data_IF_007174706484
#
_entry.id   IF_007174706484
#
_cell.length_a   1.000
_cell.length_b   1.000
_cell.length_c   1.000
_cell.angle_alpha   90.00
_cell.angle_beta   90.00
_cell.angle_gamma   90.00
#
_symmetry.space_group_name_H-M   'P 1'
#
loop_
_entity.id
_entity.type
_entity.pdbx_description
1 polymer ?
#
# COMPACT_ATOMS: atom_id res chain seq x y z
N UNK A 1 2.67 37.81 25.97
CA UNK A 1 2.37 38.10 27.76
C UNK A 1 1.52 36.78 27.54
N UNK A 2 1.52 36.24 28.61
CA UNK A 2 0.49 35.08 29.39
C UNK A 2 1.47 33.49 28.37
N UNK A 3 2.25 32.86 29.08
CA UNK A 3 2.48 32.23 30.18
C UNK A 3 2.14 30.93 30.33
N UNK A 4 3.25 30.14 30.12
CA UNK A 4 3.58 28.55 29.87
C UNK A 4 4.05 28.27 31.24
N UNK A 5 3.19 27.80 32.19
CA UNK A 5 3.52 27.02 33.45
C UNK A 5 2.55 26.01 33.98
N UNK A 6 1.97 24.51 33.44
CA UNK A 6 1.70 23.90 34.87
C UNK A 6 2.46 22.30 34.19
N UNK A 7 3.55 21.94 35.24
CA UNK A 7 3.66 20.53 34.66
C UNK A 7 2.65 20.35 35.97
N UNK A 8 2.20 18.92 35.88
CA UNK A 8 1.35 17.66 36.27
C UNK A 8 1.71 16.14 36.30
N UNK A 9 2.32 15.57 37.41
CA UNK A 9 3.00 14.08 36.87
C UNK A 9 1.91 13.58 36.44
N UNK A 10 1.83 12.76 35.37
CA UNK A 10 2.03 11.25 35.19
C UNK A 10 3.02 10.77 34.65
N UNK A 11 3.55 9.56 35.36
CA UNK A 11 4.34 8.97 35.22
C UNK A 11 4.26 7.75 33.82
N UNK A 12 4.27 8.24 32.84
CA UNK A 12 4.63 7.65 31.60
C UNK A 12 5.71 7.08 31.50
N UNK A 13 5.36 5.70 31.23
CA UNK A 13 6.13 4.91 30.54
C UNK A 13 7.56 4.80 29.53
N UNK A 14 8.39 5.08 30.20
CA UNK A 14 9.42 5.65 29.11
C UNK A 14 9.63 5.25 27.60
N UNK A 15 8.65 3.79 27.15
CA UNK A 15 8.43 3.10 26.01
C UNK A 15 7.38 4.39 24.96
N UNK A 16 6.54 4.37 26.13
CA UNK A 16 5.11 5.49 25.13
C UNK A 16 5.36 6.50 25.28
N UNK A 17 6.51 7.19 25.99
CA UNK A 17 6.85 8.49 25.32
C UNK A 17 8.02 8.97 24.75
N UNK A 18 8.91 7.86 24.49
CA UNK A 18 9.55 7.80 22.83
C UNK A 18 8.58 7.31 21.79
N UNK A 19 7.45 6.81 21.77
CA UNK A 19 6.67 6.29 20.78
C UNK A 19 5.67 7.51 20.23
N UNK A 20 5.80 8.14 21.56
CA UNK A 20 4.77 9.57 21.52
C UNK A 20 5.73 10.62 20.52
N UNK A 21 6.72 10.82 20.94
CA UNK A 21 8.00 11.61 20.70
C UNK A 21 8.20 11.28 18.75
N UNK A 22 8.28 9.96 18.84
CA UNK A 22 8.77 9.43 17.48
C UNK A 22 7.31 9.46 16.45
N UNK A 23 6.36 9.69 16.76
CA UNK A 23 4.99 9.91 16.15
C UNK A 23 4.96 11.03 15.71
N UNK A 24 5.12 12.31 16.81
CA UNK A 24 5.29 13.57 16.54
C UNK A 24 6.15 14.09 15.72
N UNK A 25 7.41 13.98 15.85
CA UNK A 25 8.85 13.63 14.83
C UNK A 25 7.96 13.45 13.52
N UNK A 26 7.57 12.46 13.23
CA UNK A 26 7.00 11.74 12.33
C UNK A 26 5.89 12.86 11.43
N UNK A 27 4.78 13.07 12.36
CA UNK A 27 3.72 13.96 12.34
C UNK A 27 4.45 15.82 11.92
N UNK A 28 5.28 16.63 11.81
CA UNK A 28 6.38 17.91 12.24
C UNK A 28 6.96 17.37 10.88
N UNK A 29 7.76 16.07 10.39
CA UNK A 29 8.03 16.04 9.31
C UNK A 29 7.33 15.90 7.61
N UNK A 30 5.90 15.05 7.86
CA UNK A 30 5.30 15.26 7.15
C UNK A 30 4.31 16.55 7.02
N UNK A 31 4.17 17.52 8.06
CA UNK A 31 3.54 19.13 8.02
C UNK A 31 4.31 19.76 7.75
N UNK A 32 5.83 20.12 7.31
CA UNK A 32 6.45 20.78 7.50
C UNK A 32 7.59 20.84 5.98
N UNK A 33 7.22 20.07 5.77
CA UNK A 33 8.78 19.86 4.63
C UNK A 33 10.11 20.40 4.95
N UNK A 34 10.69 19.65 5.48
CA UNK A 34 12.14 20.44 5.11
C UNK A 34 13.14 19.41 4.76
N UNK A 35 13.45 19.68 4.08
CA UNK A 35 14.81 19.39 3.63
C UNK A 35 15.82 19.90 4.37
N UNK A 36 16.85 18.64 4.46
CA UNK A 36 18.13 18.43 5.64
C UNK A 36 19.29 18.38 3.98
N UNK A 37 20.00 19.56 3.88
CA UNK A 37 20.94 19.43 3.04
C UNK A 37 22.36 19.05 3.68
N UNK A 38 23.12 18.62 3.31
CA UNK A 38 24.50 18.58 3.65
C UNK A 38 25.58 18.11 2.85
N UNK A 39 26.61 18.64 2.39
CA UNK A 39 28.17 18.10 2.13
C UNK A 39 28.30 17.67 0.73
N UNK A 40 28.65 18.43 -0.30
CA UNK A 40 30.50 18.52 -1.23
C UNK A 40 30.69 17.08 -1.49
N UNK A 41 30.50 16.53 -2.40
CA UNK A 41 32.17 15.84 -3.47
C UNK A 41 31.99 16.27 -4.72
N UNK A 42 33.39 16.88 -5.05
CA UNK A 42 33.99 17.50 -6.47
C UNK A 42 33.56 15.99 -7.11
N UNK A 43 33.15 16.15 -8.59
CA UNK A 43 33.35 15.29 -9.73
C UNK A 43 34.13 15.81 -10.78
N UNK A 44 34.78 15.25 -10.71
CA UNK A 44 36.32 15.46 -12.32
C UNK A 44 35.37 15.31 -13.37
N UNK A 45 35.52 15.55 -14.46
CA UNK A 45 35.30 15.66 -15.48
C UNK A 45 35.63 14.37 -16.60
N UNK A 46 35.40 13.87 -16.70
CA UNK A 46 35.92 12.64 -17.93
C UNK A 46 34.87 12.89 -19.52
N UNK A 47 35.71 13.09 -20.91
CA UNK A 47 34.90 13.39 -21.82
C UNK A 47 34.76 11.98 -22.43
N UNK A 48 33.17 11.94 -23.24
CA UNK A 48 32.73 10.33 -23.57
C UNK A 48 33.71 10.14 -24.70
N UNK A 49 34.32 8.51 -24.15
CA UNK A 49 34.39 7.44 -25.46
C UNK A 49 33.54 7.10 -25.92
N UNK A 50 33.08 6.68 -27.19
CA UNK A 50 31.93 5.98 -28.01
C UNK A 50 32.64 5.07 -27.36
N UNK A 51 31.36 3.79 -27.64
CA UNK A 51 30.66 2.84 -28.84
C UNK A 51 30.27 1.70 -27.32
N UNK A 52 28.83 0.89 -27.65
CA UNK A 52 27.88 0.62 -27.64
C UNK A 52 26.49 0.45 -28.02
N UNK A 53 25.87 0.54 -28.86
CA UNK A 53 24.55 0.67 -29.57
C UNK A 53 24.03 -0.33 -28.33
N UNK A 54 22.88 -0.34 -27.29
CA UNK A 54 22.43 -1.52 -25.99
C UNK A 54 21.57 -2.58 -26.73
N UNK A 55 21.69 -3.42 -26.75
CA UNK A 55 21.03 -4.51 -27.40
C UNK A 55 19.86 -4.67 -26.56
N UNK A 56 18.69 -4.37 -26.93
CA UNK A 56 17.55 -3.98 -26.12
C UNK A 56 17.20 -5.65 -26.96
N UNK A 57 15.61 -6.12 -25.55
CA UNK A 57 15.42 -7.08 -25.87
C UNK A 57 13.78 -6.78 -25.75
N UNK A 58 13.25 -7.82 -25.89
CA UNK A 58 11.26 -7.50 -25.89
C UNK A 58 10.79 -6.49 -26.74
N UNK A 59 9.69 -5.86 -26.13
CA UNK A 59 9.25 -4.49 -26.60
C UNK A 59 9.89 -3.91 -27.86
N UNK A 60 11.09 -3.37 -27.28
CA UNK A 60 12.09 -2.59 -27.69
C UNK A 60 12.67 -2.82 -29.11
N UNK A 61 13.03 -4.46 -29.35
CA UNK A 61 13.23 -5.02 -30.55
C UNK A 61 12.08 -5.04 -32.13
N UNK A 62 10.47 -4.79 -31.05
CA UNK A 62 9.60 -4.79 -32.02
C UNK A 62 8.97 -3.62 -32.57
N UNK A 63 9.61 -2.48 -31.45
CA UNK A 63 9.08 -0.97 -32.10
C UNK A 63 11.02 -0.46 -32.86
N UNK A 64 11.68 -1.25 -32.72
CA UNK A 64 12.76 -0.12 -33.62
C UNK A 64 12.96 -1.36 -35.04
N UNK A 65 11.80 -2.52 -35.38
CA UNK A 65 11.81 -2.93 -36.60
C UNK A 65 10.99 -2.16 -37.41
N UNK A 66 9.87 -1.71 -36.27
CA UNK A 66 8.68 -0.96 -37.19
C UNK A 66 9.32 0.83 -37.27
N UNK A 67 9.72 0.88 -36.42
CA UNK A 67 10.75 2.61 -36.87
C UNK A 67 11.87 2.09 -38.02
N UNK A 68 12.36 0.91 -38.01
CA UNK A 68 13.27 0.99 -38.79
C UNK A 68 12.59 0.96 -41.18
N UNK A 69 11.80 0.79 -41.03
CA UNK A 69 11.21 1.09 -42.15
C UNK A 69 10.78 2.48 -42.53
N UNK A 70 10.89 3.42 -41.43
CA UNK A 70 10.86 4.92 -41.80
C UNK A 70 12.15 5.30 -42.26
N UNK A 71 12.81 5.73 -43.64
CA UNK A 71 13.55 6.33 -44.18
C UNK A 71 14.13 7.78 -43.63
N UNK A 72 15.07 7.66 -42.69
CA UNK A 72 15.64 8.31 -42.34
C UNK A 72 15.29 10.38 -42.60
N UNK A 73 14.67 10.55 -42.20
CA UNK A 73 14.19 12.50 -41.99
C UNK A 73 13.61 12.59 -40.53
N UNK A 74 13.72 13.52 -40.11
CA UNK A 74 12.84 14.11 -38.48
C UNK A 74 13.68 14.09 -37.28
N UNK A 75 14.96 14.48 -37.26
CA UNK A 75 15.12 15.02 -35.82
C UNK A 75 13.75 16.10 -35.57
N UNK A 76 12.78 15.63 -34.30
CA UNK A 76 11.66 16.40 -33.30
C UNK A 76 10.56 15.87 -33.57
N UNK A 77 10.12 14.36 -34.66
CA UNK A 77 8.99 13.70 -33.58
C UNK A 77 8.69 13.26 -32.42
N UNK A 78 8.14 14.15 -31.26
CA UNK A 78 8.08 12.93 -29.94
C UNK A 78 6.97 11.85 -30.12
N UNK A 79 7.84 10.47 -29.90
CA UNK A 79 7.07 9.62 -29.96
C UNK A 79 5.43 9.70 -30.22
N UNK A 80 4.84 9.30 -31.01
CA UNK A 80 3.03 9.52 -30.84
C UNK A 80 2.84 8.32 -29.49
N UNK A 81 1.65 8.50 -28.85
CA UNK A 81 1.18 7.98 -28.40
C UNK A 81 0.04 7.01 -28.85
N UNK A 82 0.25 5.45 -28.69
CA UNK A 82 -0.76 4.88 -29.57
C UNK A 82 -1.02 3.39 -28.78
N UNK A 83 -2.18 2.91 -29.11
CA UNK A 83 -2.87 1.79 -28.81
C UNK A 83 -1.97 0.58 -29.52
N UNK A 84 -1.25 -0.75 -28.79
CA UNK A 84 -0.75 -1.35 -29.62
C UNK A 84 -1.95 -2.96 -29.65
N UNK A 85 -1.28 -3.03 -31.19
CA UNK A 85 -2.25 -4.64 -31.09
C UNK A 85 -2.14 -5.59 -30.31
N UNK A 86 -2.82 -6.45 -29.68
CA UNK A 86 -2.89 -7.36 -28.70
C UNK A 86 -2.01 -8.53 -29.28
N UNK A 87 -2.41 -8.94 -30.51
CA UNK A 87 -1.65 -9.92 -31.50
C UNK A 87 0.14 -9.89 -31.66
N UNK A 88 0.28 -8.62 -31.56
CA UNK A 88 2.25 -7.95 -31.92
C UNK A 88 2.80 -7.83 -30.58
N UNK A 89 2.16 -8.47 -29.41
CA UNK A 89 3.18 -7.83 -28.34
C UNK A 89 4.14 -9.27 -28.26
N UNK A 90 4.67 -8.82 -27.47
CA UNK A 90 6.10 -10.04 -26.50
C UNK A 90 5.20 -10.78 -25.73
N UNK A 91 5.55 -11.80 -25.96
CA UNK A 91 5.34 -13.35 -24.98
C UNK A 91 5.26 -12.17 -23.42
N UNK A 92 6.06 -11.98 -23.38
CA UNK A 92 6.27 -11.07 -21.43
C UNK A 92 5.56 -10.13 -21.23
N UNK A 93 5.21 -9.15 -22.35
CA UNK A 93 4.54 -7.98 -22.58
C UNK A 93 2.88 -8.83 -22.19
N UNK A 94 2.80 -10.10 -23.13
CA UNK A 94 0.99 -10.44 -22.91
C UNK A 94 0.94 -10.84 -21.35
N UNK A 95 2.03 -11.83 -20.97
CA UNK A 95 2.00 -11.61 -19.39
C UNK A 95 1.66 -10.75 -18.41
N UNK A 96 2.53 -9.36 -18.55
CA UNK A 96 2.74 -8.63 -17.66
C UNK A 96 0.86 -8.10 -17.92
N UNK A 97 0.58 -7.78 -18.76
CA UNK A 97 -0.79 -6.63 -18.84
C UNK A 97 -2.05 -7.94 -18.51
N UNK A 98 -2.19 -9.39 -18.44
CA UNK A 98 -2.88 -10.85 -18.08
C UNK A 98 -2.25 -11.21 -17.13
N UNK A 99 -1.92 -10.75 -16.19
CA UNK A 99 -1.41 -11.72 -14.71
C UNK A 99 -2.59 -12.04 -14.05
N UNK A 100 -2.27 -13.49 -13.65
CA UNK A 100 -3.25 -14.21 -12.69
C UNK A 100 -3.48 -13.80 -11.30
N UNK A 101 -2.76 -13.00 -11.26
CA UNK A 101 -2.79 -12.03 -10.08
C UNK A 101 -2.05 -10.68 -9.86
N UNK A 102 -2.60 -9.24 -9.74
CA UNK A 102 -2.34 -8.21 -9.87
C UNK A 102 -1.54 -7.76 -8.21
N UNK A 103 -2.52 -8.87 -7.30
CA UNK A 103 -2.32 -8.80 -6.07
C UNK A 103 -3.60 -9.14 -5.13
N UNK A 104 -3.13 -9.33 -3.68
CA UNK A 104 -3.71 -10.45 -2.83
C UNK A 104 -5.82 -9.53 -3.02
N UNK A 105 -5.65 -8.11 -3.73
CA UNK A 105 -7.07 -7.86 -3.82
C UNK A 105 -7.77 -8.03 -5.10
N UNK A 106 -6.91 -7.97 -5.90
CA UNK A 106 -7.50 -7.88 -7.15
C UNK A 106 -6.84 -9.53 -8.47
N UNK A 107 -8.05 -10.67 -8.35
CA UNK A 107 -7.39 -11.77 -8.84
C UNK A 107 -7.98 -12.07 -9.75
N UNK A 108 -7.71 -12.70 -11.36
CA UNK A 108 -7.73 -12.93 -12.73
C UNK A 108 -9.38 -14.07 -11.68
N UNK A 109 -10.06 -14.23 -12.86
CA UNK A 109 -11.48 -14.75 -13.13
C UNK A 109 -11.11 -14.91 -14.70
N UNK A 110 -10.88 -16.14 -14.77
CA UNK A 110 -10.38 -16.74 -16.37
C UNK A 110 -11.67 -16.59 -17.26
N UNK A 111 -12.97 -16.64 -16.55
CA UNK A 111 -14.09 -16.58 -17.04
C UNK A 111 -15.00 -15.39 -17.57
N UNK A 112 -14.20 -14.12 -16.57
CA UNK A 112 -15.05 -12.64 -16.40
C UNK A 112 -13.94 -11.77 -16.16
N UNK A 113 -12.61 -11.90 -16.67
CA UNK A 113 -11.83 -10.89 -16.65
C UNK A 113 -11.10 -9.88 -18.03
N UNK A 114 -12.07 -9.17 -18.77
CA UNK A 114 -11.64 -8.91 -20.16
C UNK A 114 -10.67 -7.65 -20.42
N UNK A 115 -9.74 -7.75 -20.75
CA UNK A 115 -9.34 -6.06 -21.19
C UNK A 115 -10.12 -4.97 -21.27
N UNK A 116 -9.93 -3.48 -20.64
CA UNK A 116 -11.13 -2.81 -21.03
C UNK A 116 -10.54 -1.91 -21.86
N UNK A 117 -9.80 -1.30 -21.85
CA UNK A 117 -8.84 -0.48 -22.13
C UNK A 117 -7.30 -0.94 -22.15
N UNK A 118 -6.87 -0.23 -23.77
CA UNK A 118 -5.29 -0.47 -23.92
C UNK A 118 -4.76 -1.90 -24.68
N UNK A 119 -3.80 -1.74 -24.50
CA UNK A 119 -2.20 -1.73 -24.40
C UNK A 119 -2.29 -0.40 -24.79
N UNK A 120 -2.13 0.92 -23.62
CA UNK A 120 -1.74 1.94 -24.37
C UNK A 120 -0.25 2.23 -24.18
N UNK A 121 0.53 2.39 -25.67
CA UNK A 121 1.80 2.76 -25.03
C UNK A 121 2.37 4.20 -25.18
N UNK A 122 2.87 4.54 -24.22
CA UNK A 122 3.17 6.07 -24.39
C UNK A 122 4.77 6.08 -23.87
N UNK A 123 5.50 6.60 -24.73
CA UNK A 123 6.93 7.08 -24.19
C UNK A 123 6.96 7.93 -22.94
N UNK A 124 8.10 8.36 -22.63
CA UNK A 124 8.44 9.27 -20.94
C UNK A 124 8.32 10.40 -21.76
N UNK A 125 8.33 11.04 -23.10
CA UNK A 125 8.04 12.63 -22.92
C UNK A 125 6.91 12.77 -24.10
N UNK A 126 5.77 11.52 -23.87
CA UNK A 126 4.88 11.53 -25.10
C UNK A 126 4.01 12.97 -24.78
N UNK A 127 3.10 13.44 -25.50
CA UNK A 127 2.11 14.01 -24.96
C UNK A 127 0.96 13.82 -24.37
N UNK A 128 -0.15 14.13 -24.19
CA UNK A 128 -1.48 13.78 -23.33
C UNK A 128 -2.35 12.71 -24.33
N UNK A 129 -2.42 11.78 -24.11
CA UNK A 129 -3.42 10.64 -25.03
C UNK A 129 -4.53 10.94 -24.22
N UNK A 130 -5.56 10.62 -25.85
CA UNK A 130 -7.17 10.79 -25.16
C UNK A 130 -7.87 10.16 -26.03
N UNK A 131 -8.55 9.30 -25.36
CA UNK A 131 -9.20 8.25 -26.77
C UNK A 131 -10.79 7.75 -25.74
N UNK A 132 -11.25 7.00 -26.63
CA UNK A 132 -12.69 6.24 -26.01
C UNK A 132 -12.34 4.53 -25.92
N UNK A 133 -13.39 4.28 -25.42
CA UNK A 133 -13.50 2.43 -25.02
C UNK A 133 -15.31 2.25 -24.81
N UNK A 134 -15.06 1.17 -24.98
CA UNK A 134 -16.29 0.93 -24.69
C UNK A 134 -16.21 -0.65 -23.91
N UNK A 135 -17.19 -0.39 -22.97
CA UNK A 135 -17.21 -1.66 -21.68
C UNK A 135 -18.90 -1.52 -22.18
N UNK A 136 -18.78 -3.07 -21.91
CA UNK A 136 -19.71 -3.67 -21.99
C UNK A 136 -21.39 -3.76 -20.82
N UNK A 137 -22.34 -3.80 -21.30
CA UNK A 137 -23.13 -4.20 -20.20
C UNK A 137 -23.32 -5.35 -19.04
N UNK A 138 -22.07 -6.48 -19.40
CA UNK A 138 -22.48 -7.43 -18.51
C UNK A 138 -20.71 -7.26 -17.27
N UNK A 139 -19.90 -6.41 -17.80
CA UNK A 139 -19.28 -5.47 -17.14
C UNK A 139 -19.47 -4.84 -16.26
N UNK A 140 -20.37 -4.20 -16.47
CA UNK A 140 -21.09 -3.40 -15.45
C UNK A 140 -22.38 -4.51 -14.20
N UNK A 141 -22.62 -5.24 -14.89
CA UNK A 141 -23.27 -6.15 -13.79
C UNK A 141 -22.43 -6.82 -12.56
N UNK A 142 -20.67 -7.71 -13.79
CA UNK A 142 -20.11 -8.06 -12.50
C UNK A 142 -19.57 -7.21 -11.61
N UNK A 143 -19.39 -5.85 -11.73
CA UNK A 143 -19.17 -4.94 -10.91
C UNK A 143 -19.96 -5.52 -9.68
N UNK A 144 -21.06 -5.25 -9.68
CA UNK A 144 -21.91 -5.39 -9.09
C UNK A 144 -21.81 -6.96 -7.99
N UNK A 145 -21.12 -7.83 -8.33
CA UNK A 145 -20.57 -9.18 -7.69
C UNK A 145 -19.58 -8.92 -7.58
N UNK A 146 -18.90 -8.10 -7.37
CA UNK A 146 -17.38 -7.93 -6.51
C UNK A 146 -16.05 -7.87 -7.63
N UNK A 147 -16.46 -7.23 -8.64
CA UNK A 147 -15.40 -7.63 -10.03
C UNK A 147 -14.90 -5.93 -9.60
N UNK A 148 -13.66 -5.81 -10.10
CA UNK A 148 -12.90 -4.01 -10.39
C UNK A 148 -12.32 -3.93 -11.51
N UNK A 149 -12.86 -3.08 -12.04
CA UNK A 149 -12.02 -2.52 -13.69
C UNK A 149 -10.76 -1.43 -12.33
N UNK A 150 -9.49 -1.92 -13.24
CA UNK A 150 -8.09 -1.64 -12.33
C UNK A 150 -7.29 -1.04 -13.48
N UNK A 151 -7.20 0.21 -13.22
CA UNK A 151 -5.86 0.59 -13.86
C UNK A 151 -4.55 0.17 -13.45
N UNK A 152 -3.72 0.18 -14.42
CA UNK A 152 -2.65 -0.19 -13.85
C UNK A 152 -1.43 -0.06 -14.88
N UNK A 153 -0.15 -0.28 -14.52
CA UNK A 153 1.01 0.74 -15.35
C UNK A 153 2.31 -0.08 -15.70
N UNK A 154 3.01 -0.22 -16.83
CA UNK A 154 4.02 -1.18 -16.52
C UNK A 154 5.32 -0.25 -17.41
N UNK A 155 6.09 -0.18 -17.15
CA UNK A 155 7.79 -0.02 -17.75
C UNK A 155 8.75 -1.45 -17.90
N UNK A 156 9.25 -1.83 -18.67
CA UNK A 156 9.58 -3.24 -18.98
C UNK A 156 8.73 -4.43 -18.44
N UNK A 157 7.93 -4.27 -18.73
CA UNK A 157 6.71 -5.69 -18.13
C UNK A 157 6.81 -5.83 -16.50
N UNK A 158 6.81 -4.68 -15.95
CA UNK A 158 6.94 -4.17 -14.87
C UNK A 158 6.21 -3.40 -14.12
N UNK A 159 5.42 -3.35 -12.99
CA UNK A 159 4.52 -2.40 -12.60
C UNK A 159 4.85 -1.19 -12.11
N UNK A 160 4.88 -0.01 -13.17
CA UNK A 160 5.65 1.13 -13.09
C UNK A 160 5.22 2.37 -12.89
N UNK A 161 4.36 3.14 -12.10
CA UNK A 161 4.00 4.24 -12.57
C UNK A 161 5.22 5.28 -12.68
N UNK A 162 4.71 6.49 -14.23
CA UNK A 162 5.85 7.45 -14.13
C UNK A 162 5.83 8.75 -12.91
N UNK A 163 6.97 9.09 -12.28
CA UNK A 163 7.13 10.44 -11.43
C UNK A 163 5.59 11.35 -11.31
N UNK A 164 5.01 12.08 -12.84
CA UNK A 164 3.89 12.44 -12.66
C UNK A 164 3.35 11.66 -13.57
N UNK A 165 1.67 10.90 -12.77
CA UNK A 165 0.54 10.67 -13.49
C UNK A 165 -0.98 11.54 -13.05
N UNK A 166 -1.47 12.01 -13.99
CA UNK A 166 -2.86 12.21 -14.22
C UNK A 166 -3.52 11.71 -14.90
N UNK A 167 -4.78 11.13 -14.61
CA UNK A 167 -5.82 10.21 -15.77
C UNK A 167 -6.96 11.41 -15.64
N UNK A 168 -8.20 10.85 -16.76
CA UNK A 168 -9.09 11.13 -16.29
C UNK A 168 -9.90 10.02 -16.82
N UNK A 169 -11.08 9.61 -16.62
CA UNK A 169 -11.96 8.92 -16.90
C UNK A 169 -13.14 9.39 -16.88
N UNK A 170 -14.05 9.56 -17.91
CA UNK A 170 -15.74 10.49 -18.20
C UNK A 170 -15.70 11.30 -17.26
N UNK A 171 -14.52 12.28 -17.49
CA UNK A 171 -13.94 13.33 -16.34
C UNK A 171 -14.06 13.61 -15.28
N UNK A 172 -13.75 12.24 -14.74
CA UNK A 172 -13.23 11.64 -13.02
C UNK A 172 -12.29 11.78 -13.26
N UNK A 173 -11.62 12.56 -12.48
CA UNK A 173 -9.84 12.70 -12.03
C UNK A 173 -9.28 11.30 -11.75
N UNK A 174 -8.21 10.27 -11.84
CA UNK A 174 -7.93 9.46 -11.81
C UNK A 174 -6.03 10.04 -11.11
N UNK A 175 -5.90 9.51 -10.23
CA UNK A 175 -4.80 9.85 -9.46
C UNK A 175 -4.37 9.03 -8.50
N UNK A 176 -2.65 8.51 -8.09
CA UNK A 176 -2.23 8.16 -7.15
C UNK A 176 -2.67 8.86 -5.89
N UNK A 177 -2.85 8.07 -4.63
CA UNK A 177 -3.14 8.59 -3.49
C UNK A 177 -1.64 9.57 -2.90
N UNK A 178 -0.43 9.40 -3.45
CA UNK A 178 0.43 9.75 -2.44
C UNK A 178 1.40 10.52 -3.48
N UNK A 179 2.03 11.59 -3.46
CA UNK A 179 2.36 12.49 -4.27
C UNK A 179 4.25 12.29 -4.47
N UNK A 180 4.26 11.52 -2.95
CA UNK A 180 5.61 11.10 -2.90
C UNK A 180 6.20 9.59 -3.41
N UNK A 181 6.88 9.29 -4.61
CA UNK A 181 7.45 8.44 -5.15
C UNK A 181 8.08 7.38 -4.41
N UNK A 182 7.24 6.33 -3.86
CA UNK A 182 8.56 5.61 -3.26
C UNK A 182 8.75 4.02 -4.15
N UNK A 183 9.48 3.47 -3.82
CA UNK A 183 9.61 2.34 -4.51
C UNK A 183 8.45 1.28 -4.43
N UNK A 184 7.29 1.35 -3.55
CA UNK A 184 6.29 0.53 -3.08
C UNK A 184 5.26 1.05 -3.61
N UNK A 185 5.36 2.61 -4.36
CA UNK A 185 4.54 3.05 -5.01
C UNK A 185 4.05 2.54 -6.23
N UNK A 186 5.33 2.38 -7.08
CA UNK A 186 5.09 1.34 -8.13
C UNK A 186 3.91 0.36 -8.41
N UNK A 187 3.71 -0.09 -7.11
CA UNK A 187 2.42 -1.49 -7.22
C UNK A 187 1.13 -1.02 -6.89
N UNK A 188 1.02 0.49 -6.47
CA UNK A 188 -0.34 1.12 -6.54
C UNK A 188 -1.50 0.27 -7.49
N UNK A 189 -2.72 0.33 -7.34
CA UNK A 189 -3.09 0.02 -8.49
C UNK A 189 -5.11 0.81 -8.65
N UNK A 190 -5.34 1.30 -9.32
CA UNK A 190 -6.37 2.17 -9.40
C UNK A 190 -7.59 1.88 -9.54
N UNK A 191 -8.72 1.82 -8.60
CA UNK A 191 -9.48 1.19 -8.71
C UNK A 191 -10.56 2.43 -9.68
N UNK A 192 -10.39 2.08 -11.24
CA UNK A 192 -11.76 2.86 -11.66
C UNK A 192 -13.29 2.65 -11.60
N UNK A 193 -13.55 1.75 -11.27
CA UNK A 193 -14.92 0.98 -11.23
C UNK A 193 -15.81 1.44 -11.73
N UNK A 194 -16.07 3.11 -10.44
CA UNK A 194 -16.91 3.90 -10.17
C UNK A 194 -17.13 4.97 -11.07
N UNK A 195 -15.99 5.28 -12.34
CA UNK A 195 -16.04 5.93 -12.97
C UNK A 195 -16.88 5.33 -14.67
N UNK A 196 -17.10 4.12 -14.51
CA UNK A 196 -17.15 3.63 -15.45
C UNK A 196 -18.51 3.52 -16.30
N UNK A 197 -19.08 3.99 -17.73
CA UNK A 197 -20.56 3.77 -17.40
C UNK A 197 -20.60 2.73 -18.78
N UNK A 198 -21.98 2.19 -19.39
CA UNK A 198 -22.28 1.20 -19.70
C UNK A 198 -22.11 1.82 -21.73
N UNK A 199 -21.51 1.08 -22.25
CA UNK A 199 -20.74 1.44 -23.65
C UNK A 199 -19.82 2.72 -23.79
N UNK A 200 -20.29 3.78 -24.23
CA UNK A 200 -19.08 4.82 -24.32
C UNK A 200 -18.39 5.20 -23.47
N UNK A 201 -17.00 5.00 -23.08
CA UNK A 201 -16.55 5.90 -22.23
C UNK A 201 -15.06 6.61 -22.81
N UNK A 202 -14.72 7.48 -22.03
CA UNK A 202 -13.50 8.56 -22.26
C UNK A 202 -12.59 8.47 -21.50
N UNK A 203 -11.34 7.97 -22.41
CA UNK A 203 -10.03 8.43 -20.91
C UNK A 203 -9.05 9.16 -21.68
N UNK A 204 -8.59 9.95 -20.74
CA UNK A 204 -7.36 11.06 -20.96
C UNK A 204 -5.91 10.40 -19.89
N UNK A 205 -4.90 10.52 -20.52
CA UNK A 205 -3.32 10.03 -19.54
C UNK A 205 -2.60 11.32 -19.78
N UNK A 206 -2.25 11.12 -19.08
CA UNK A 206 -0.92 12.27 -19.11
C UNK A 206 0.13 12.09 -17.81
N UNK A 207 1.12 11.88 -18.60
CA UNK A 207 2.24 11.14 -18.01
C UNK A 207 3.45 12.03 -18.28
N UNK A 208 4.69 12.08 -16.98
CA UNK A 208 5.52 13.03 -17.09
C UNK A 208 6.71 12.47 -16.29
N UNK A 209 8.10 11.99 -16.74
CA UNK A 209 8.96 11.21 -15.91
C UNK A 209 9.92 11.36 -16.75
N UNK A 210 11.46 11.98 -16.26
CA UNK A 210 12.67 11.93 -16.25
C UNK A 210 13.60 10.15 -16.54
N UNK A 211 12.67 9.38 -16.30
CA UNK A 211 13.00 7.92 -16.15
C UNK A 211 12.42 7.45 -17.86
N UNK A 212 13.50 7.53 -18.40
CA UNK A 212 12.93 6.77 -19.86
C UNK A 212 12.31 5.21 -19.97
N UNK A 213 11.63 5.51 -21.20
CA UNK A 213 11.63 4.28 -21.48
C UNK A 213 9.40 4.30 -21.89
N UNK A 214 8.99 3.60 -21.90
CA UNK A 214 7.82 2.69 -23.09
C UNK A 214 6.81 2.45 -21.60
N UNK A 215 6.37 3.42 -21.52
CA UNK A 215 5.35 2.62 -20.66
C UNK A 215 3.48 2.39 -21.34
N UNK A 216 2.94 1.20 -20.56
CA UNK A 216 2.12 0.48 -20.90
C UNK A 216 1.08 0.53 -20.10
N UNK A 217 -0.25 1.61 -20.09
CA UNK A 217 -1.32 1.35 -19.52
C UNK A 217 -2.59 0.75 -20.18
N UNK A 218 -3.12 0.00 -18.70
CA UNK A 218 -4.25 -1.04 -19.08
C UNK A 218 -5.03 -0.98 -18.05
N UNK A 219 -6.34 -0.92 -18.87
CA UNK A 219 -7.47 -1.00 -17.92
C UNK A 219 -7.95 -2.89 -17.76
N UNK A 220 -7.93 -3.33 -16.58
CA UNK A 220 -8.43 -4.66 -16.85
C UNK A 220 -9.71 -5.04 -15.73
N UNK A 221 -10.69 -5.92 -16.05
CA UNK A 221 -11.54 -6.53 -14.65
C UNK A 221 -10.98 -7.86 -14.62
N UNK A 222 -10.70 -7.45 -12.62
CA UNK A 222 -10.60 -8.35 -11.73
C UNK A 222 -11.43 -9.09 -10.50
N UNK A 223 -11.42 -9.84 -9.98
CA UNK A 223 -12.06 -10.18 -8.96
C UNK A 223 -11.17 -9.84 -7.66
N UNK A 224 -12.26 -9.43 -6.84
CA UNK A 224 -11.85 -8.54 -5.86
C UNK A 224 -12.24 -9.37 -4.71
N UNK A 225 -11.87 -10.24 -4.07
CA UNK A 225 -12.15 -10.82 -2.72
C UNK A 225 -12.55 -9.52 -1.77
N UNK A 226 -13.96 -9.85 -0.78
CA UNK A 226 -14.07 -8.96 0.41
C UNK A 226 -13.05 -8.99 1.76
N UNK A 227 -13.40 -8.41 2.74
CA UNK A 227 -12.35 -8.44 3.60
C UNK A 227 -12.70 -9.75 4.26
N UNK A 228 -14.20 -9.80 4.34
CA UNK A 228 -14.71 -11.39 4.80
C UNK A 228 -13.88 -12.67 4.21
N UNK A 229 -13.25 -12.83 3.12
CA UNK A 229 -12.93 -13.84 2.47
C UNK A 229 -11.45 -13.86 3.10
N UNK A 230 -10.35 -12.71 2.97
CA UNK A 230 -9.35 -12.65 4.26
C UNK A 230 -9.55 -13.08 5.30
N UNK A 231 -9.99 -12.53 5.67
CA UNK A 231 -10.76 -13.10 7.21
C UNK A 231 -10.36 -14.61 7.42
N UNK A 232 -11.44 -15.38 6.60
CA UNK A 232 -11.25 -16.40 6.69
C UNK A 232 -10.00 -17.35 5.87
N UNK A 233 -9.50 -16.82 4.98
CA UNK A 233 -8.36 -17.22 4.47
C UNK A 233 -7.13 -17.36 6.11
N UNK A 234 -7.09 -16.23 6.70
CA UNK A 234 -5.99 -15.72 7.33
C UNK A 234 -6.26 -16.93 8.89
N UNK A 235 -7.66 -17.22 8.96
CA UNK A 235 -7.94 -17.58 10.23
C UNK A 235 -7.61 -19.26 10.03
N UNK A 236 -7.56 -19.91 9.05
CA UNK A 236 -7.03 -21.08 8.82
C UNK A 236 -5.59 -21.12 8.81
N UNK A 237 -4.63 -20.36 9.43
CA UNK A 237 -3.30 -20.49 9.32
C UNK A 237 -3.19 -20.74 10.81
N UNK A 238 -1.76 -21.15 10.81
CA UNK A 238 -1.48 -21.38 12.59
C UNK A 238 -1.56 -20.09 13.34
N UNK A 239 -2.23 -19.95 14.56
CA UNK A 239 -2.06 -18.54 15.28
C UNK A 239 -0.95 -18.74 16.36
N UNK A 240 -0.45 -17.63 16.21
CA UNK A 240 0.38 -17.40 17.61
C UNK A 240 -0.61 -17.63 18.75
N UNK A 241 -0.15 -17.92 19.81
CA UNK A 241 -0.47 -18.72 21.29
C UNK A 241 0.56 -18.27 22.25
N UNK A 242 0.08 -18.73 23.41
CA UNK A 242 0.37 -18.43 24.92
C UNK A 242 2.19 -18.63 24.59
N UNK A 243 2.78 -19.33 24.29
CA UNK A 243 4.12 -19.74 24.17
C UNK A 243 4.74 -19.21 23.09
N UNK A 244 4.24 -18.33 22.01
CA UNK A 244 4.70 -17.38 21.16
C UNK A 244 4.73 -15.91 21.83
N UNK A 245 4.20 -15.78 22.59
CA UNK A 245 3.87 -14.86 23.34
C UNK A 245 4.66 -14.76 24.72
N UNK A 246 4.70 -15.56 25.46
CA UNK A 246 5.73 -15.67 26.30
C UNK A 246 7.55 -15.62 25.98
N UNK A 247 7.31 -16.68 24.57
CA UNK A 247 8.73 -16.08 24.46
C UNK A 247 9.39 -14.94 23.66
N UNK A 248 8.64 -14.03 23.46
CA UNK A 248 8.87 -12.77 22.75
C UNK A 248 8.79 -11.81 24.63
N UNK A 249 7.92 -11.82 25.32
CA UNK A 249 8.13 -11.09 26.49
C UNK A 249 9.13 -11.52 27.05
N UNK A 250 10.14 -12.68 27.47
CA UNK A 250 11.18 -13.25 27.54
C UNK A 250 12.09 -12.37 27.11
N UNK A 251 12.05 -12.49 25.97
CA UNK A 251 13.21 -11.43 24.50
C UNK A 251 13.36 -10.08 25.12
N UNK A 252 11.92 -9.20 25.71
CA UNK A 252 11.47 -8.14 25.69
C UNK A 252 12.25 -7.68 26.89
N UNK A 253 12.20 -8.38 28.08
CA UNK A 253 12.85 -8.25 29.43
C UNK A 253 14.08 -8.33 29.23
N UNK A 254 14.90 -9.22 28.62
CA UNK A 254 16.37 -9.46 28.69
C UNK A 254 17.16 -8.54 27.93
N UNK A 255 15.89 -8.12 27.00
CA UNK A 255 17.27 -6.82 26.35
C UNK A 255 16.68 -5.07 26.71
N UNK A 256 15.83 -5.20 28.34
CA UNK A 256 15.04 -4.37 29.23
C UNK A 256 15.59 -4.53 30.54
N UNK A 257 17.45 -4.50 30.47
CA UNK A 257 17.64 -4.64 31.78
C UNK A 257 18.03 -3.89 33.13
N UNK A 258 16.89 -3.63 33.37
CA UNK A 258 16.64 -1.92 34.03
C UNK A 258 15.17 -2.11 34.43
N UNK A 259 14.41 -2.94 34.47
CA UNK A 259 12.85 -2.90 34.54
C UNK A 259 12.46 -4.14 35.44
N UNK A 260 12.37 -4.18 36.79
CA UNK A 260 12.02 -4.86 38.23
C UNK A 260 10.29 -5.28 37.56
N UNK A 261 9.75 -4.90 36.38
CA UNK A 261 8.32 -4.97 35.96
C UNK A 261 8.07 -6.50 36.25
N UNK A 262 7.65 -7.49 36.60
CA UNK A 262 7.03 -8.53 36.13
C UNK A 262 5.54 -8.57 35.46
N UNK A 263 5.36 -7.75 34.84
CA UNK A 263 3.90 -7.44 33.88
C UNK A 263 4.51 -6.66 32.81
N UNK A 264 3.61 -6.99 31.68
CA UNK A 264 3.45 -6.25 30.62
C UNK A 264 2.04 -5.54 30.05
N UNK A 265 1.88 -3.77 30.24
CA UNK A 265 0.77 -3.60 29.47
C UNK A 265 0.81 -3.64 28.34
N UNK A 266 -0.76 -4.65 28.02
CA UNK A 266 -1.18 -4.17 26.52
C UNK A 266 -2.08 -4.00 26.26
N UNK A 267 -1.89 -3.11 25.35
CA UNK A 267 -3.30 -2.24 24.74
C UNK A 267 -4.20 -3.32 23.91
N UNK A 268 -5.21 -3.30 24.07
CA UNK A 268 -6.40 -3.77 22.89
C UNK A 268 -7.08 -2.92 22.36
N UNK A 269 -6.38 -1.71 21.77
CA UNK A 269 -6.73 -0.29 20.94
C UNK A 269 -5.81 -0.57 19.98
N UNK A 270 -5.98 -0.80 18.59
CA UNK A 270 -4.86 -0.86 17.22
C UNK A 270 -4.66 0.33 17.05
N UNK A 271 -3.11 0.69 17.03
CA UNK A 271 -2.20 1.41 16.64
C UNK A 271 -2.73 2.63 15.39
N UNK A 272 -2.75 1.41 14.29
CA UNK A 272 -3.32 1.72 13.16
C UNK A 272 -5.00 2.87 12.80
N UNK A 273 -6.07 2.01 13.65
CA UNK A 273 -7.41 2.70 13.65
C UNK A 273 -7.66 3.33 14.92
N UNK A 274 -7.23 3.13 15.41
CA UNK A 274 -7.44 3.73 17.45
C UNK A 274 -8.93 3.52 17.68
N UNK A 275 -9.19 2.21 17.29
CA UNK A 275 -10.14 1.89 17.48
C UNK A 275 -10.02 -0.04 18.34
N UNK A 276 -10.84 -0.19 19.02
CA UNK A 276 -10.65 -1.62 19.65
C UNK A 276 -10.14 -2.53 19.00
N UNK A 277 -9.25 -3.70 19.41
CA UNK A 277 -9.42 -4.21 18.08
C UNK A 277 -10.14 -5.54 18.00
N UNK A 278 -10.68 -6.24 16.76
CA UNK A 278 -11.68 -7.32 16.72
C UNK A 278 -11.06 -8.49 16.02
N UNK A 279 -9.96 -8.61 15.68
CA UNK A 279 -9.07 -9.58 15.00
C UNK A 279 -7.96 -9.59 14.59
N UNK A 280 -7.22 -9.36 16.36
CA UNK A 280 -5.83 -9.43 17.12
C UNK A 280 -4.88 -9.85 15.86
N UNK A 281 -4.21 -9.38 15.12
CA UNK A 281 -3.23 -9.86 14.07
C UNK A 281 -1.78 -9.69 14.16
N UNK A 282 -0.59 -10.42 14.10
CA UNK A 282 0.88 -9.94 13.77
C UNK A 282 1.85 -10.58 12.71
N UNK A 283 2.70 -9.63 11.98
CA UNK A 283 3.21 -10.78 10.82
C UNK A 283 4.05 -12.01 11.62
N UNK A 284 4.40 -12.72 10.44
CA UNK A 284 5.27 -13.66 11.34
C UNK A 284 6.60 -13.35 11.59
N UNK A 285 7.08 -12.46 11.04
CA UNK A 285 8.73 -12.09 11.93
C UNK A 285 8.29 -10.82 13.02
N UNK A 286 7.44 -10.32 13.31
CA UNK A 286 7.49 -9.64 14.18
C UNK A 286 8.00 -9.70 15.38
N UNK A 287 8.88 -8.94 16.30
CA UNK A 287 9.78 -9.31 17.30
C UNK A 287 8.39 -8.88 18.28
N UNK A 288 7.44 -8.25 18.54
CA UNK A 288 7.05 -7.41 19.49
C UNK A 288 5.87 -7.75 19.79
N UNK A 289 4.93 -8.11 21.51
CA UNK A 289 3.55 -8.30 22.11
C UNK A 289 2.57 -7.57 21.07
N UNK A 290 2.79 -6.49 21.13
CA UNK A 290 1.12 -5.75 20.28
C UNK A 290 1.08 -6.22 19.05
N UNK A 291 -0.78 -5.98 19.03
CA UNK A 291 -1.39 -6.60 17.90
C UNK A 291 -1.92 -5.30 17.21
N UNK A 292 -2.40 -5.42 15.86
CA UNK A 292 -2.97 -4.51 14.97
C UNK A 292 -4.42 -4.99 14.61
N UNK A 293 -5.26 -4.63 14.18
CA UNK A 293 -6.41 -5.19 13.71
C UNK A 293 -6.60 -5.55 12.41
N UNK A 294 -6.49 -6.29 11.67
CA UNK A 294 -6.86 -7.19 10.70
C UNK A 294 -7.34 -6.25 9.68
N UNK A 295 -8.84 -5.83 10.17
CA UNK A 295 -9.46 -5.47 8.63
C UNK A 295 -8.95 -3.90 8.50
N UNK A 296 -8.76 -3.64 9.44
CA UNK A 296 -7.93 -2.01 9.88
C UNK A 296 -6.51 -1.83 8.75
N UNK A 297 -5.90 -2.81 8.76
CA UNK A 297 -4.67 -2.87 8.43
C UNK A 297 -4.72 -3.68 6.99
N UNK A 298 -5.67 -4.57 6.48
CA UNK A 298 -6.35 -4.68 5.07
C UNK A 298 -6.55 -3.31 4.05
N UNK A 299 -7.33 -2.65 4.82
CA UNK A 299 -7.92 -1.24 4.79
C UNK A 299 -6.43 -0.57 4.24
N UNK A 300 -5.67 -0.11 5.31
CA UNK A 300 -4.41 0.66 4.96
C UNK A 300 -3.39 0.27 4.02
N UNK A 301 -3.30 -1.01 3.60
CA UNK A 301 -2.22 -1.76 2.87
C UNK A 301 -3.19 -1.62 1.21
N UNK A 302 -4.52 -1.11 1.28
CA UNK A 302 -4.60 -0.89 -0.14
C UNK A 302 -5.04 0.39 -0.37
N UNK A 303 -4.99 1.28 0.58
CA UNK A 303 -4.84 3.07 0.12
C UNK A 303 -3.35 3.04 -0.15
N UNK A 304 -2.28 3.10 0.89
CA UNK A 304 -0.93 2.59 0.59
C UNK A 304 -0.19 2.14 -0.28
N UNK A 305 -0.16 0.41 -0.58
CA UNK A 305 0.66 -0.48 -1.57
C UNK A 305 1.58 -0.50 -0.48
N UNK A 306 1.43 -0.48 0.94
CA UNK A 306 2.97 -1.53 1.55
C UNK A 306 2.42 -1.78 2.78
N UNK A 307 3.23 -3.08 2.30
CA UNK A 307 3.21 -4.32 3.52
C UNK A 307 4.35 -4.56 4.59
N UNK A 308 3.93 -3.35 5.16
CA UNK A 308 4.86 -3.10 6.72
C UNK A 308 4.26 -3.19 7.86
N UNK A 309 4.22 -3.42 8.77
CA UNK A 309 4.24 -3.75 10.30
C UNK A 309 3.96 -2.57 10.25
N UNK A 310 2.81 -2.05 11.18
CA UNK A 310 2.60 -0.57 11.67
C UNK A 310 3.31 -0.20 12.49
N UNK A 311 3.80 -0.95 13.35
CA UNK A 311 4.27 -1.52 15.16
C UNK A 311 5.86 -1.43 14.66
N UNK A 312 6.57 -2.16 14.03
CA UNK A 312 7.92 -2.15 14.08
C UNK A 312 8.51 -1.70 12.47
N UNK A 313 7.48 -2.00 11.55
CA UNK A 313 7.96 -1.23 10.25
C UNK A 313 8.79 -2.89 9.21
N UNK A 314 8.64 -3.55 10.15
CA UNK A 314 9.33 -5.08 9.60
C UNK A 314 8.09 -5.55 8.27
N UNK A 315 8.80 -6.02 7.58
CA UNK A 315 7.81 -6.51 6.20
C UNK A 315 6.42 -7.59 6.83
N UNK A 316 5.36 -7.66 6.62
CA UNK A 316 4.28 -8.23 6.99
C UNK A 316 3.09 -8.35 5.87
N UNK A 317 3.65 -9.05 4.58
CA UNK A 317 3.19 -9.79 3.20
C UNK A 317 1.82 -9.71 3.68
N UNK A 318 0.70 -10.16 2.98
CA UNK A 318 -0.17 -10.77 3.17
C UNK A 318 -0.30 -12.38 3.63
N UNK A 319 0.65 -13.07 3.12
CA UNK A 319 1.02 -14.57 3.43
C UNK A 319 1.66 -14.94 4.49
N UNK A 320 2.02 -13.31 5.71
CA UNK A 320 3.28 -13.33 6.63
C UNK A 320 2.20 -13.21 7.74
N UNK A 321 0.67 -12.56 8.02
CA UNK A 321 -0.30 -12.20 9.03
C UNK A 321 -0.73 -13.44 9.70
N UNK A 322 -0.62 -13.31 10.65
CA UNK A 322 -1.35 -14.73 11.74
C UNK A 322 -2.00 -14.11 12.40
N UNK A 323 -3.23 -14.65 13.07
CA UNK A 323 -4.27 -14.23 13.76
C UNK A 323 -3.20 -14.58 15.71
N UNK A 324 -3.50 -13.68 16.69
CA UNK A 324 -2.75 -13.54 17.70
C UNK A 324 -3.95 -14.38 18.69
N UNK A 325 -4.01 -15.33 18.66
CA UNK A 325 -4.96 -16.01 19.86
C UNK A 325 -5.01 -15.98 21.27
N UNK A 326 -3.83 -16.17 21.79
CA UNK A 326 -3.97 -15.54 22.92
C UNK A 326 -4.47 -14.37 23.16
N UNK A 327 -3.89 -12.98 22.51
CA UNK A 327 -4.65 -11.48 22.58
C UNK A 327 -6.16 -11.46 22.00
N UNK A 328 -6.56 -12.62 21.63
CA UNK A 328 -8.41 -12.84 20.92
C UNK A 328 -8.82 -13.24 22.24
N UNK A 329 -8.03 -14.72 22.66
CA UNK A 329 -8.79 -14.86 24.10
C UNK A 329 -9.18 -14.13 25.03
N UNK A 330 -7.93 -12.78 25.46
CA UNK A 330 -7.93 -11.61 26.25
C UNK A 330 -9.07 -10.53 25.85
N UNK A 331 -9.44 -10.46 24.65
CA UNK A 331 -10.31 -9.33 24.22
C UNK A 331 -11.93 -9.90 24.41
N UNK A 332 -11.92 -11.68 24.19
CA UNK A 332 -13.48 -11.69 24.43
C UNK A 332 -13.91 -12.13 26.16
N UNK A 333 -12.78 -11.70 26.82
CA UNK A 333 -12.88 -12.05 28.09
C UNK A 333 -13.08 -10.80 29.03
N UNK A 334 -12.52 -9.71 28.75
CA UNK A 334 -12.58 -8.29 28.90
C UNK A 334 -13.53 -7.45 28.63
N UNK A 335 -14.78 -6.56 29.72
CA UNK A 335 -14.96 -5.94 28.93
C UNK A 335 -14.71 -4.99 28.09
N UNK A 336 -16.02 -4.42 26.82
CA UNK A 336 -15.67 -4.02 25.72
C UNK A 336 -15.06 -2.40 26.22
N UNK A 337 -15.39 -1.41 27.31
CA UNK A 337 -14.47 -0.65 27.14
C UNK A 337 -12.99 -1.11 28.09
N UNK A 338 -12.43 -2.14 28.61
CA UNK A 338 -11.56 -2.50 28.58
C UNK A 338 -10.42 -2.34 27.36
N UNK A 339 -9.18 -0.76 27.69
CA UNK A 339 -8.53 -0.35 26.58
C UNK A 339 -7.12 -1.06 26.71
N UNK A 340 -6.93 -1.61 27.73
CA UNK A 340 -5.56 -2.47 28.05
C UNK A 340 -5.71 -3.63 29.58
N UNK A 341 -4.94 -4.33 29.25
CA UNK A 341 -4.60 -5.21 30.49
C UNK A 341 -3.01 -5.62 31.12
N UNK A 342 -2.57 -5.52 31.70
CA UNK A 342 -1.92 -5.98 32.60
C UNK A 342 -1.49 -7.40 32.69
N UNK A 343 -0.49 -8.08 31.97
CA UNK A 343 -0.38 -9.65 31.76
C UNK A 343 0.97 -9.57 32.89
N UNK A 344 0.70 -11.01 33.53
CA UNK A 344 2.23 -11.44 33.81
C UNK A 344 2.82 -12.19 33.35
N UNK A 345 3.93 -13.32 33.42
CA UNK A 345 5.11 -14.01 33.06
C UNK A 345 3.69 -15.27 32.98
N UNK A 346 3.27 -16.07 33.53
CA UNK A 346 2.67 -16.92 33.59
C UNK A 346 1.56 -16.73 32.78
N UNK A 347 1.23 -15.74 32.24
CA UNK A 347 0.38 -15.52 31.53
C UNK A 347 -1.16 -15.01 31.57
N UNK A 348 -1.46 -14.69 32.90
CA UNK A 348 -2.66 -14.07 33.92
C UNK A 348 -3.22 -12.59 33.63
N UNK A 349 -3.86 -12.41 33.34
CA UNK A 349 -3.98 -11.18 33.15
C UNK A 349 -5.41 -10.85 33.96
N UNK A 350 -5.04 -9.28 34.19
CA UNK A 350 -6.72 -8.73 34.73
C UNK A 350 -6.60 -7.41 33.96
N UNK A 351 -7.80 -6.57 34.15
CA UNK A 351 -7.91 -5.13 33.14
C UNK A 351 -7.37 -3.70 33.86
N UNK A 352 -6.55 -3.22 32.79
CA UNK A 352 -6.05 -1.91 33.20
C UNK A 352 -6.22 -1.00 33.10
N UNK A 353 -6.80 -0.32 32.40
CA UNK A 353 -7.45 0.82 31.68
C UNK A 353 -8.83 0.31 30.82
N UNK A 354 -9.42 1.38 31.36
CA UNK A 354 -11.18 1.30 30.88
C UNK A 354 -11.05 3.05 30.08
N UNK A 355 -12.10 2.65 28.87
CA UNK A 355 -12.38 4.18 28.16
C UNK A 355 -13.19 4.93 29.00
N UNK A 356 -13.28 6.34 29.55
CA UNK A 356 -14.09 7.16 29.78
C UNK A 356 -15.43 7.15 29.39
N UNK A 357 -16.27 7.17 30.53
CA UNK A 357 -18.11 7.20 29.88
C UNK A 357 -17.69 8.38 30.04
N UNK A 358 -17.92 9.81 29.17
CA UNK A 358 -18.92 10.77 28.93
C UNK A 358 -19.63 10.64 29.23
N UNK A 359 -20.65 11.06 30.48
CA UNK A 359 -21.55 11.39 30.53
C UNK A 359 -21.92 11.92 32.08
N UNK A 360 -21.21 11.90 33.45
CA UNK A 360 -21.43 12.28 34.13
C UNK A 360 -21.72 13.88 34.34
N UNK A 361 -23.25 14.22 33.94
CA UNK A 361 -23.52 15.64 34.15
C UNK A 361 -23.74 15.94 35.87
N UNK A 362 -22.39 16.44 36.68
CA UNK A 362 -22.76 16.45 38.11
C UNK A 362 -23.96 17.44 37.77
N UNK A 363 -24.87 16.98 38.41
CA UNK A 363 -25.90 17.97 39.54
C UNK A 363 -26.05 18.47 40.49
N UNK A 364 -25.11 19.15 40.49
CA UNK A 364 -24.75 19.61 41.29
C UNK A 364 -25.54 21.21 41.91
N UNK A 365 -26.82 20.77 42.83
CA UNK A 365 -27.67 21.86 43.32
C UNK A 365 -27.29 23.13 44.05
#
# INVERSE_FOLDING_TARGET
>A
MISVHFFGFLNINSSLYVVIQKLLKLYQKVAFGMSTSDSDVVLDEVTPKNQNQPQYSGAFAFLNQMNSNKTKKELDDIPSSQILPIDSLPLSTLKAIDPEQLCIFYQKDPKKSPLLFGPLSMDSEAESFYGDFEVSPDVISATKSGYKAILFCLLNDEPTWPVFFNGFINNHKVERPNLRFTPSSQYFWIDVTKFLVKHKNSIQITAKTEIPGQYIYVVRLFYAPTDFNCVVEISRRPHFNFSDWSRIYKQTIIDNDDVDTKSFILSLICPLGLIRISEPVRGNFCQHLLCFDLTVYLKYVRDCGKWNCPICDQECLFDSIRIDEFVLGILKSVPDNCESVEIEENGEYKPYKFSNSEYDYDDDD
#
